data_IF_547676423915
#
_entry.id   IF_547676423915
#
_cell.length_a   1.000
_cell.length_b   1.000
_cell.length_c   1.000
_cell.angle_alpha   90.00
_cell.angle_beta   90.00
_cell.angle_gamma   90.00
#
_symmetry.space_group_name_H-M   'P 1'
#
loop_
_entity.id
_entity.type
_entity.pdbx_description
1 polymer ?
#
# COMPACT_ATOMS: atom_id res chain seq x y z
N UNK A 1 2.82 0.68 10.20
CA UNK A 1 2.60 -0.64 9.42
C UNK A 1 2.39 -1.99 9.61
N UNK A 2 2.64 -2.53 10.97
CA UNK A 2 2.57 -3.65 11.62
C UNK A 2 0.71 -4.09 11.55
N UNK A 3 -0.09 -3.22 11.80
CA UNK A 3 -1.50 -3.29 11.60
C UNK A 3 -2.00 -3.88 10.48
N UNK A 4 -1.48 -3.24 9.94
CA UNK A 4 -1.69 -4.02 7.73
C UNK A 4 -0.73 -5.19 7.65
N UNK A 5 0.15 -5.61 8.80
CA UNK A 5 0.83 -7.14 8.36
C UNK A 5 0.06 -8.05 9.23
N UNK A 6 -0.78 -7.26 10.26
CA UNK A 6 -1.47 -8.42 11.58
C UNK A 6 -2.54 -8.72 10.60
N UNK A 7 -3.13 -7.55 10.05
CA UNK A 7 -4.46 -7.50 8.98
C UNK A 7 -4.27 -8.55 8.05
N UNK A 8 -3.53 -8.65 7.01
CA UNK A 8 -3.32 -9.96 6.47
C UNK A 8 -2.84 -11.36 6.83
N UNK A 9 -2.47 -10.91 8.33
CA UNK A 9 -1.88 -12.50 8.67
C UNK A 9 -3.39 -13.07 9.43
N UNK A 10 -4.08 -12.27 10.17
CA UNK A 10 -5.38 -12.72 10.40
C UNK A 10 -6.47 -12.83 9.39
N UNK A 11 -6.38 -12.70 8.24
CA UNK A 11 -7.23 -12.61 7.18
C UNK A 11 -6.82 -13.77 5.91
N UNK A 12 -5.50 -14.48 6.30
CA UNK A 12 -5.12 -15.04 5.37
C UNK A 12 -5.55 -16.34 4.50
N UNK A 13 -6.54 -16.83 5.20
CA UNK A 13 -7.44 -18.27 5.19
C UNK A 13 -8.36 -17.33 5.07
N UNK A 14 -9.14 -16.49 4.78
CA UNK A 14 -10.17 -15.50 3.63
C UNK A 14 -9.60 -15.41 2.56
N UNK A 15 -8.43 -14.95 2.56
CA UNK A 15 -8.18 -14.04 1.46
C UNK A 15 -7.61 -15.09 0.29
N UNK A 16 -7.23 -16.29 0.99
CA UNK A 16 -6.44 -17.10 0.33
C UNK A 16 -8.08 -18.24 -1.03
N UNK A 17 -8.89 -18.40 0.01
CA UNK A 17 -10.27 -19.05 -0.21
C UNK A 17 -11.13 -18.17 -1.88
N UNK A 18 -11.19 -17.18 -1.23
CA UNK A 18 -11.41 -15.39 -1.94
C UNK A 18 -11.14 -15.92 -3.21
N UNK A 19 -9.03 -15.52 -3.33
CA UNK A 19 -8.10 -15.91 -4.25
C UNK A 19 -8.47 -16.81 -4.92
N UNK A 20 -8.63 -17.82 -5.08
CA UNK A 20 -8.93 -19.01 -6.03
C UNK A 20 -9.79 -18.93 -6.89
N UNK A 21 -11.50 -18.46 -6.71
CA UNK A 21 -12.23 -17.65 -6.89
C UNK A 21 -11.87 -16.31 -8.33
N UNK A 22 -10.92 -16.11 -8.23
CA UNK A 22 -10.59 -15.07 -9.29
C UNK A 22 -11.80 -13.59 -9.02
N UNK A 23 -11.99 -12.97 -7.89
CA UNK A 23 -13.05 -12.41 -7.61
C UNK A 23 -12.67 -11.44 -8.36
N UNK A 24 -14.33 -9.72 -8.59
CA UNK A 24 -13.61 -9.04 -9.26
C UNK A 24 -13.14 -8.28 -8.12
N UNK A 25 -13.10 -8.05 -7.20
CA UNK A 25 -12.24 -6.99 -6.03
C UNK A 25 -11.45 -7.76 -5.59
N UNK A 26 -10.00 -7.40 -5.27
CA UNK A 26 -9.45 -7.95 -3.94
C UNK A 26 -8.19 -7.16 -2.99
N UNK A 27 -7.95 -7.29 -2.73
CA UNK A 27 -7.33 -6.91 -1.50
C UNK A 27 -5.51 -6.85 -1.59
N UNK A 28 -5.26 -5.23 -1.84
CA UNK A 28 -3.78 -5.22 -1.77
C UNK A 28 -3.50 -4.23 -0.99
N UNK A 29 -1.88 -4.52 -0.13
CA UNK A 29 -1.40 -3.57 0.56
C UNK A 29 0.07 -2.88 -0.11
N UNK A 30 0.09 -1.59 0.15
CA UNK A 30 1.43 -0.45 -0.14
C UNK A 30 1.83 -0.11 0.63
N UNK A 31 2.97 -0.56 1.12
CA UNK A 31 4.08 0.09 1.85
C UNK A 31 4.57 1.27 1.24
N UNK A 32 4.49 2.64 1.15
CA UNK A 32 4.90 3.76 0.60
C UNK A 32 6.09 4.28 1.61
N UNK A 33 7.60 4.29 0.81
CA UNK A 33 8.84 5.12 1.47
C UNK A 33 8.88 6.29 1.49
N UNK A 34 9.84 6.77 1.91
CA UNK A 34 9.72 8.76 1.55
C UNK A 34 8.42 9.64 1.50
N UNK A 35 7.53 9.17 2.82
CA UNK A 35 6.74 9.84 2.94
C UNK A 35 7.02 11.34 3.77
N UNK A 36 7.65 11.07 4.12
CA UNK A 36 8.29 12.60 5.47
C UNK A 36 9.02 13.45 4.42
N UNK A 37 8.84 14.28 4.66
CA UNK A 37 10.00 15.64 3.85
C UNK A 37 11.60 14.92 4.71
N UNK A 38 12.53 15.56 3.79
CA UNK A 38 13.94 15.78 4.52
C UNK A 38 14.12 17.14 5.21
N UNK A 39 13.72 18.21 4.92
CA UNK A 39 13.30 19.64 5.40
C UNK A 39 11.94 19.55 5.87
N UNK A 40 11.76 21.08 4.94
CA UNK A 40 10.03 21.23 5.46
C UNK A 40 9.06 20.54 4.41
N UNK A 41 8.15 20.23 5.15
CA UNK A 41 7.10 19.80 4.21
C UNK A 41 6.69 20.92 2.97
N UNK A 42 6.90 20.38 1.52
CA UNK A 42 6.48 21.23 0.62
C UNK A 42 5.85 19.82 -0.65
N UNK A 43 5.77 20.76 -1.67
CA UNK A 43 5.04 19.91 -2.75
C UNK A 43 5.97 18.94 -3.52
N UNK A 44 7.43 19.41 -3.29
CA UNK A 44 8.70 18.87 -3.99
C UNK A 44 9.40 18.00 -2.77
N UNK A 45 9.27 18.46 -1.56
CA UNK A 45 9.88 18.22 -0.47
C UNK A 45 8.80 16.75 0.81
N UNK A 46 8.32 16.35 0.41
CA UNK A 46 6.97 14.86 0.83
C UNK A 46 6.74 14.15 0.03
N UNK A 47 6.11 13.37 0.10
CA UNK A 47 5.47 11.57 -0.38
C UNK A 47 5.98 11.72 -1.56
N UNK A 48 7.18 11.12 -1.63
CA UNK A 48 8.48 10.76 -2.68
C UNK A 48 8.23 9.28 -3.25
N UNK A 49 7.69 8.35 -2.46
CA UNK A 49 7.43 7.23 -2.97
C UNK A 49 5.91 7.25 -3.41
N UNK A 50 4.58 7.92 -2.73
CA UNK A 50 3.97 8.18 -3.13
C UNK A 50 3.53 8.64 -4.61
N UNK A 51 4.37 10.03 -4.97
CA UNK A 51 3.59 10.28 -6.36
C UNK A 51 4.98 9.54 -7.28
N UNK A 52 6.00 9.05 -7.24
CA UNK A 52 6.85 8.04 -8.22
C UNK A 52 5.35 6.80 -8.08
N UNK A 53 4.59 6.64 -7.53
CA UNK A 53 3.67 5.38 -7.31
C UNK A 53 2.88 5.70 -8.53
N UNK A 54 2.07 6.63 -7.86
CA UNK A 54 1.13 7.51 -8.62
C UNK A 54 1.77 7.75 -9.89
N UNK A 55 2.49 8.40 -10.37
CA UNK A 55 2.92 8.69 -11.67
C UNK A 55 3.13 7.29 -12.65
N UNK A 56 3.22 5.88 -11.92
CA UNK A 56 3.94 4.90 -12.34
C UNK A 56 2.11 4.30 -13.07
N UNK A 57 1.12 4.12 -12.04
CA UNK A 57 0.12 3.63 -12.01
C UNK A 57 -1.21 4.53 -13.23
N UNK A 58 -0.81 5.78 -13.34
CA UNK A 58 -1.36 6.72 -14.55
C UNK A 58 -1.26 6.14 -15.80
#
# INVERSE_FOLDING_TARGET
>A
CALLLELVVALDTHLRERGGQAPAVTLGGVFLDGEEAFGDWSVTDSLWGGRHLAAKMA
#
